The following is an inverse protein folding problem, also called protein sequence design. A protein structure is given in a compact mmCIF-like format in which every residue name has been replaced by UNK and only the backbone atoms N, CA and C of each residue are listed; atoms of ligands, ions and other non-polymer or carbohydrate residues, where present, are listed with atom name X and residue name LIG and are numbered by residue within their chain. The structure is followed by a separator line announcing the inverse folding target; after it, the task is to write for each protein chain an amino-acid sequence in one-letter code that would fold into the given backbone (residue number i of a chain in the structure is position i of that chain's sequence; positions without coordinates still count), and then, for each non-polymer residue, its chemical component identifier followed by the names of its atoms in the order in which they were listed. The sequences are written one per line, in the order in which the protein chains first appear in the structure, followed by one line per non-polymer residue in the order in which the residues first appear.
data_IF_482158390945
#
_entry.id   IF_482158390945
#
_cell.length_a   1.000
_cell.length_b   1.000
_cell.length_c   1.000
_cell.angle_alpha   90.00
_cell.angle_beta   90.00
_cell.angle_gamma   90.00
#
_symmetry.space_group_name_H-M   'P 1'
#
loop_
_entity.id
_entity.type
_entity.pdbx_description
1 polymer ?
2 polymer ?
3 water ?
#
# COMPACT_ATOMS: atom_id res chain seq x y z
N UNK A 1 3.30 2.25 15.94
CA UNK A 1 1.90 2.06 15.48
C UNK A 1 1.76 0.64 14.93
N UNK A 2 0.61 0.02 15.19
CA UNK A 2 0.37 -1.35 14.76
C UNK A 2 -0.69 -1.41 13.67
N UNK A 3 -0.37 -2.10 12.57
CA UNK A 3 -1.34 -2.25 11.49
C UNK A 3 -1.87 -3.69 11.44
N UNK A 4 -3.18 -3.84 11.61
CA UNK A 4 -3.80 -5.16 11.53
C UNK A 4 -4.42 -5.18 10.13
N UNK A 5 -4.25 -6.27 9.40
CA UNK A 5 -4.75 -6.27 8.02
C UNK A 5 -5.11 -7.63 7.45
N UNK A 6 -5.70 -7.59 6.26
CA UNK A 6 -6.07 -8.78 5.51
C UNK A 6 -5.80 -8.42 4.06
N UNK A 7 -5.36 -9.40 3.28
CA UNK A 7 -5.06 -9.16 1.88
C UNK A 7 -5.81 -10.12 0.97
N UNK A 8 -6.13 -9.63 -0.23
CA UNK A 8 -6.84 -10.43 -1.21
C UNK A 8 -6.48 -9.95 -2.60
N UNK A 9 -6.79 -10.77 -3.61
CA UNK A 9 -6.49 -10.39 -4.98
C UNK A 9 -7.76 -10.44 -5.82
N UNK A 10 -7.95 -9.46 -6.69
CA UNK A 10 -9.13 -9.38 -7.55
C UNK A 10 -8.70 -9.36 -9.01
N UNK A 11 -9.04 -10.40 -9.77
CA UNK A 11 -8.69 -10.49 -11.19
C UNK A 11 -9.27 -9.30 -11.96
N UNK A 12 -8.53 -8.83 -12.95
CA UNK A 12 -8.98 -7.69 -13.74
C UNK A 12 -10.39 -7.86 -14.32
N UNK A 13 -10.74 -9.08 -14.72
CA UNK A 13 -12.06 -9.33 -15.29
C UNK A 13 -13.19 -9.15 -14.29
N UNK A 14 -12.91 -9.30 -13.00
CA UNK A 14 -13.95 -9.15 -11.99
C UNK A 14 -13.98 -7.77 -11.34
N UNK A 15 -13.05 -6.90 -11.72
CA UNK A 15 -12.98 -5.57 -11.16
C UNK A 15 -14.30 -4.80 -11.10
N UNK A 16 -15.00 -4.71 -12.22
CA UNK A 16 -16.26 -3.97 -12.23
C UNK A 16 -17.25 -4.49 -11.20
N UNK A 17 -17.47 -5.80 -11.21
CA UNK A 17 -18.42 -6.43 -10.28
C UNK A 17 -18.02 -6.28 -8.82
N UNK A 18 -16.73 -6.41 -8.53
CA UNK A 18 -16.27 -6.30 -7.15
C UNK A 18 -16.41 -4.88 -6.63
N UNK A 19 -16.07 -3.91 -7.48
CA UNK A 19 -16.18 -2.51 -7.07
C UNK A 19 -17.64 -2.20 -6.79
N UNK A 20 -18.55 -2.63 -7.66
CA UNK A 20 -19.97 -2.35 -7.43
C UNK A 20 -20.41 -3.02 -6.11
N UNK A 21 -19.92 -4.22 -5.84
CA UNK A 21 -20.27 -4.91 -4.61
C UNK A 21 -19.75 -4.12 -3.41
N UNK A 22 -18.54 -3.57 -3.54
CA UNK A 22 -17.95 -2.79 -2.48
C UNK A 22 -18.74 -1.49 -2.26
N UNK A 23 -19.28 -0.94 -3.34
CA UNK A 23 -20.06 0.30 -3.25
C UNK A 23 -21.43 0.03 -2.67
N UNK A 24 -21.90 -1.19 -2.85
CA UNK A 24 -23.20 -1.59 -2.35
C UNK A 24 -23.15 -1.91 -0.85
N UNK A 25 -22.01 -2.42 -0.38
CA UNK A 25 -21.89 -2.79 1.03
C UNK A 25 -21.06 -1.88 1.94
N UNK A 26 -20.20 -1.05 1.36
CA UNK A 26 -19.34 -0.19 2.18
C UNK A 26 -19.55 1.30 1.93
N UNK A 27 -18.90 2.11 2.76
CA UNK A 27 -18.97 3.55 2.58
C UNK A 27 -17.78 3.95 1.70
N UNK A 28 -17.95 5.04 0.95
CA UNK A 28 -16.91 5.50 0.06
C UNK A 28 -17.43 5.39 -1.36
N UNK A 29 -16.55 5.32 -2.37
CA UNK A 29 -15.09 5.32 -2.24
C UNK A 29 -14.47 6.68 -2.49
N UNK A 30 -13.16 6.76 -2.29
CA UNK A 30 -12.44 7.99 -2.58
C UNK A 30 -11.28 7.50 -3.43
N UNK A 31 -10.92 8.26 -4.46
CA UNK A 31 -9.84 7.83 -5.33
C UNK A 31 -8.52 7.89 -4.60
N UNK A 32 -7.60 7.03 -5.03
CA UNK A 32 -6.27 6.95 -4.48
C UNK A 32 -5.28 7.03 -5.64
N UNK A 33 -4.35 7.98 -5.57
CA UNK A 33 -3.30 8.10 -6.57
C UNK A 33 -2.09 8.62 -5.80
N UNK A 34 -1.16 7.71 -5.48
CA UNK A 34 0.03 8.08 -4.71
C UNK A 34 1.35 7.75 -5.42
N UNK A 35 2.36 8.57 -5.17
CA UNK A 35 3.68 8.34 -5.74
C UNK A 35 4.55 7.91 -4.55
N UNK A 36 5.15 6.73 -4.65
CA UNK A 36 6.00 6.21 -3.59
C UNK A 36 7.44 6.10 -4.05
N UNK A 37 8.36 6.57 -3.21
CA UNK A 37 9.78 6.45 -3.51
C UNK A 37 10.38 5.83 -2.24
N UNK A 38 11.15 4.76 -2.41
CA UNK A 38 11.74 4.07 -1.28
C UNK A 38 13.25 4.27 -1.22
N UNK A 39 13.75 4.51 -0.01
CA UNK A 39 15.18 4.71 0.23
C UNK A 39 15.73 3.70 1.22
N UNK A 40 16.92 3.19 0.92
CA UNK A 40 17.54 2.20 1.80
C UNK A 40 18.82 2.79 2.37
N UNK A 41 19.26 2.26 3.52
CA UNK A 41 20.48 2.75 4.17
C UNK A 41 21.66 2.65 3.20
N UNK A 42 22.50 3.68 3.20
CA UNK A 42 23.67 3.74 2.31
C UNK A 42 24.89 3.02 2.90
N UNK A 49 22.78 -9.34 4.51
CA UNK A 49 21.37 -9.40 4.12
C UNK A 49 20.65 -8.07 4.37
N UNK A 50 20.26 -7.40 3.30
CA UNK A 50 19.57 -6.11 3.40
C UNK A 50 18.32 -6.28 4.25
N UNK A 51 17.94 -5.22 4.97
CA UNK A 51 16.76 -5.27 5.83
C UNK A 51 15.77 -4.17 5.46
N UNK A 52 14.85 -4.45 4.53
CA UNK A 52 13.84 -3.49 4.07
C UNK A 52 12.94 -2.87 5.13
N UNK A 53 12.84 -3.47 6.31
CA UNK A 53 12.01 -2.91 7.37
C UNK A 53 12.63 -1.63 7.93
N UNK A 54 13.82 -1.29 7.46
CA UNK A 54 14.51 -0.08 7.91
C UNK A 54 14.58 0.93 6.77
N UNK A 55 13.99 0.59 5.64
CA UNK A 55 13.99 1.49 4.48
C UNK A 55 12.91 2.56 4.64
N UNK A 56 13.22 3.76 4.17
CA UNK A 56 12.31 4.90 4.25
C UNK A 56 11.39 4.87 3.04
N UNK A 57 10.09 4.83 3.29
CA UNK A 57 9.10 4.80 2.23
C UNK A 57 8.34 6.12 2.20
N UNK A 58 8.61 6.91 1.17
CA UNK A 58 7.98 8.22 1.04
C UNK A 58 6.76 8.20 0.16
N UNK A 59 5.67 8.77 0.66
CA UNK A 59 4.44 8.81 -0.09
C UNK A 59 3.91 10.21 -0.31
N UNK A 60 3.63 10.52 -1.57
CA UNK A 60 3.10 11.82 -1.93
C UNK A 60 1.76 11.60 -2.62
N UNK A 61 0.75 12.34 -2.20
CA UNK A 61 -0.56 12.24 -2.82
C UNK A 61 -0.51 13.07 -4.10
N UNK A 62 -0.39 12.42 -5.25
CA UNK A 62 -0.32 13.15 -6.51
C UNK A 62 -1.70 13.47 -7.06
N UNK A 63 -2.73 13.02 -6.36
CA UNK A 63 -4.10 13.28 -6.76
C UNK A 63 -4.32 14.80 -6.68
N UNK A 64 -3.47 15.47 -5.90
CA UNK A 64 -3.53 16.91 -5.71
C UNK A 64 -2.32 17.61 -6.33
N UNK A 65 -2.12 17.38 -7.63
CA UNK A 65 -0.99 17.98 -8.36
C UNK A 65 -1.31 18.22 -9.82
N UNK A 66 -0.57 19.15 -10.43
CA UNK A 66 -0.72 19.46 -11.84
C UNK A 66 0.30 18.55 -12.52
N UNK A 67 -0.18 17.66 -13.38
CA UNK A 67 0.73 16.76 -14.08
C UNK A 67 1.69 17.60 -14.91
N UNK A 68 1.32 18.87 -15.09
CA UNK A 68 2.12 19.83 -15.86
C UNK A 68 3.22 20.44 -14.99
N UNK A 69 3.03 20.40 -13.67
CA UNK A 69 4.00 20.94 -12.71
C UNK A 69 5.35 20.27 -12.92
N UNK A 70 6.29 21.01 -13.49
CA UNK A 70 7.63 20.51 -13.78
C UNK A 70 8.35 19.94 -12.56
N UNK A 71 8.15 20.56 -11.40
CA UNK A 71 8.78 20.09 -10.17
C UNK A 71 7.79 19.97 -9.03
N UNK A 72 6.92 18.98 -9.16
CA UNK A 72 5.89 18.67 -8.19
C UNK A 72 6.48 18.16 -6.89
N UNK A 73 7.55 17.39 -6.97
CA UNK A 73 8.18 16.80 -5.80
C UNK A 73 8.66 17.82 -4.75
N UNK A 74 8.94 19.04 -5.18
CA UNK A 74 9.39 20.09 -4.26
C UNK A 74 8.19 20.85 -3.70
N UNK A 75 7.08 20.80 -4.42
CA UNK A 75 5.85 21.47 -4.00
C UNK A 75 4.86 20.49 -3.36
N UNK A 76 5.39 19.46 -2.69
CA UNK A 76 4.51 18.48 -2.05
C UNK A 76 4.86 18.16 -0.61
N UNK A 77 3.89 17.57 0.06
CA UNK A 77 4.04 17.14 1.43
C UNK A 77 4.24 15.64 1.29
N UNK A 78 5.26 15.10 1.96
CA UNK A 78 5.53 13.68 1.89
C UNK A 78 5.27 13.03 3.23
N UNK A 79 4.68 11.84 3.19
CA UNK A 79 4.47 11.09 4.41
C UNK A 79 5.65 10.12 4.37
N UNK A 80 6.31 9.94 5.51
CA UNK A 80 7.46 9.07 5.57
C UNK A 80 7.14 7.84 6.41
N UNK A 81 7.29 6.66 5.82
CA UNK A 81 6.98 5.44 6.53
C UNK A 81 8.12 4.48 6.79
N UNK A 82 7.99 3.74 7.88
CA UNK A 82 8.92 2.69 8.26
C UNK A 82 7.98 1.51 8.50
N UNK A 83 8.05 0.53 7.61
CA UNK A 83 7.18 -0.63 7.73
C UNK A 83 7.98 -1.87 8.10
N UNK A 84 7.62 -2.47 9.22
CA UNK A 84 8.31 -3.67 9.67
C UNK A 84 7.72 -4.91 9.03
N UNK A 85 8.32 -6.06 9.35
CA UNK A 85 7.85 -7.34 8.83
C UNK A 85 6.64 -7.74 9.67
N UNK A 86 5.66 -8.40 9.05
CA UNK A 86 4.49 -8.81 9.79
C UNK A 86 4.89 -9.91 10.77
N UNK A 87 4.10 -10.08 11.83
CA UNK A 87 4.39 -11.12 12.81
C UNK A 87 4.07 -12.51 12.28
N UNK A 88 4.92 -13.50 12.61
CA UNK A 88 4.72 -14.88 12.17
C UNK A 88 3.81 -15.63 13.14
N UNK A 89 3.50 -16.87 12.79
CA UNK A 89 2.63 -17.72 13.63
C UNK A 89 1.24 -17.12 13.83
N UNK A 90 0.81 -16.29 12.89
CA UNK A 90 -0.52 -15.68 12.97
C UNK A 90 -1.37 -16.15 11.80
N UNK A 91 -0.97 -17.27 11.21
CA UNK A 91 -1.69 -17.84 10.09
C UNK A 91 -3.11 -18.12 10.57
N UNK A 92 -4.08 -18.04 9.66
CA UNK A 92 -5.48 -18.27 10.00
C UNK A 92 -6.03 -17.18 10.93
N UNK A 93 -5.27 -16.10 11.04
CA UNK A 93 -5.65 -14.97 11.86
C UNK A 93 -5.28 -13.75 11.02
N UNK A 94 -5.75 -12.56 11.38
CA UNK A 94 -5.40 -11.37 10.59
C UNK A 94 -3.92 -11.05 10.77
N UNK A 95 -3.31 -10.41 9.79
CA UNK A 95 -1.90 -10.08 9.90
C UNK A 95 -1.66 -8.86 10.76
N UNK A 96 -0.46 -8.76 11.31
CA UNK A 96 -0.07 -7.61 12.14
C UNK A 96 1.37 -7.22 11.81
N UNK A 97 1.60 -5.93 11.62
CA UNK A 97 2.95 -5.45 11.34
C UNK A 97 3.12 -4.05 11.89
N UNK A 98 4.34 -3.71 12.33
CA UNK A 98 4.62 -2.38 12.88
C UNK A 98 4.65 -1.36 11.74
N UNK A 99 4.09 -0.19 11.98
CA UNK A 99 4.08 0.86 10.96
C UNK A 99 4.24 2.20 11.65
N UNK A 100 5.29 2.94 11.27
CA UNK A 100 5.54 4.25 11.85
C UNK A 100 5.47 5.28 10.75
N UNK A 101 4.83 6.40 11.05
CA UNK A 101 4.65 7.47 10.07
C UNK A 101 4.97 8.85 10.62
N UNK A 102 5.42 9.71 9.72
CA UNK A 102 5.76 11.09 10.03
C UNK A 102 5.63 11.86 8.73
N UNK A 103 4.97 13.00 8.76
CA UNK A 103 4.78 13.82 7.55
C UNK A 103 5.84 14.92 7.51
N UNK A 104 6.55 15.05 6.40
CA UNK A 104 7.56 16.09 6.32
C UNK A 104 7.49 16.96 5.08
N UNK A 105 7.83 18.23 5.26
CA UNK A 105 7.82 19.24 4.21
C UNK A 105 9.03 20.17 4.30
N UNK A 106 9.09 21.14 3.37
CA UNK A 106 10.17 22.14 3.28
C UNK A 106 11.28 21.86 2.26
N UNK A 107 11.14 22.44 1.07
CA UNK A 107 12.14 22.27 0.02
C UNK A 107 12.10 20.95 -0.73
N UNK A 108 13.06 20.08 -0.45
CA UNK A 108 13.13 18.78 -1.10
C UNK A 108 13.48 17.69 -0.09
N UNK A 109 12.45 17.03 0.43
CA UNK A 109 12.61 15.96 1.41
C UNK A 109 13.57 14.89 0.91
N UNK A 110 13.43 14.54 -0.36
CA UNK A 110 14.27 13.55 -1.01
C UNK A 110 15.75 13.71 -0.68
N UNK A 111 16.25 14.93 -0.85
CA UNK A 111 17.65 15.22 -0.59
C UNK A 111 17.99 15.16 0.88
N UNK A 112 17.03 15.51 1.73
CA UNK A 112 17.26 15.47 3.17
C UNK A 112 17.48 14.04 3.62
N UNK A 113 16.71 13.10 3.08
CA UNK A 113 16.86 11.71 3.49
C UNK A 113 18.19 11.15 2.99
N UNK A 114 18.67 11.65 1.84
CA UNK A 114 19.95 11.17 1.32
C UNK A 114 21.04 11.69 2.26
N UNK A 115 20.86 12.90 2.79
CA UNK A 115 21.83 13.47 3.72
C UNK A 115 21.91 12.62 4.98
N UNK A 116 20.79 12.03 5.38
CA UNK A 116 20.76 11.19 6.57
C UNK A 116 21.50 9.88 6.34
N UNK A 117 21.95 9.64 5.12
CA UNK A 117 22.66 8.41 4.82
C UNK A 117 21.83 7.36 4.10
N UNK A 118 20.92 7.78 3.23
CA UNK A 118 20.10 6.82 2.50
C UNK A 118 20.25 7.03 1.01
N UNK A 119 20.02 5.96 0.24
CA UNK A 119 20.12 6.07 -1.21
C UNK A 119 18.85 5.51 -1.85
N UNK A 120 18.50 6.05 -3.00
CA UNK A 120 17.31 5.62 -3.73
C UNK A 120 17.32 4.13 -4.07
N UNK A 121 16.21 3.45 -3.75
CA UNK A 121 16.08 2.03 -4.04
C UNK A 121 15.16 1.85 -5.25
N UNK A 122 13.87 2.15 -5.07
CA UNK A 122 12.89 2.02 -6.14
C UNK A 122 11.71 2.95 -5.91
N UNK A 123 10.84 3.05 -6.92
CA UNK A 123 9.66 3.90 -6.82
C UNK A 123 8.53 3.28 -7.63
N UNK A 124 7.31 3.65 -7.25
CA UNK A 124 6.14 3.16 -7.97
C UNK A 124 4.94 4.04 -7.67
N UNK A 125 3.86 3.78 -8.38
CA UNK A 125 2.64 4.54 -8.23
C UNK A 125 1.50 3.63 -7.84
N UNK A 126 0.64 4.11 -6.93
CA UNK A 126 -0.51 3.33 -6.50
C UNK A 126 -1.78 4.01 -7.03
N UNK A 127 -2.57 3.22 -7.74
CA UNK A 127 -3.82 3.66 -8.33
C UNK A 127 -4.93 2.80 -7.73
N UNK A 128 -5.97 3.41 -7.20
CA UNK A 128 -7.05 2.62 -6.64
C UNK A 128 -8.17 3.39 -5.99
N UNK A 129 -9.03 2.64 -5.28
CA UNK A 129 -10.17 3.20 -4.59
C UNK A 129 -10.10 2.82 -3.12
N UNK A 130 -10.64 3.68 -2.27
CA UNK A 130 -10.61 3.41 -0.84
C UNK A 130 -12.02 3.53 -0.27
N UNK A 131 -12.40 2.53 0.51
CA UNK A 131 -13.70 2.48 1.16
C UNK A 131 -13.49 2.44 2.67
N UNK A 132 -14.57 2.54 3.44
CA UNK A 132 -14.49 2.50 4.91
C UNK A 132 -15.72 1.81 5.48
N UNK A 133 -15.53 1.11 6.59
CA UNK A 133 -16.63 0.43 7.27
C UNK A 133 -16.09 -0.22 8.55
N UNK A 134 -16.93 -0.26 9.59
CA UNK A 134 -16.55 -0.85 10.88
C UNK A 134 -15.20 -0.35 11.34
N UNK A 135 -14.96 0.94 11.12
CA UNK A 135 -13.68 1.54 11.52
C UNK A 135 -12.45 0.94 10.88
N UNK A 136 -12.61 0.36 9.70
CA UNK A 136 -11.46 -0.20 8.99
C UNK A 136 -11.47 0.42 7.60
N UNK A 137 -10.33 0.32 6.91
CA UNK A 137 -10.21 0.86 5.57
C UNK A 137 -9.99 -0.30 4.62
N UNK A 138 -10.67 -0.25 3.47
CA UNK A 138 -10.49 -1.30 2.48
C UNK A 138 -10.11 -0.60 1.19
N UNK A 139 -8.89 -0.90 0.75
CA UNK A 139 -8.34 -0.31 -0.45
C UNK A 139 -8.18 -1.37 -1.54
N UNK A 140 -8.62 -1.04 -2.76
CA UNK A 140 -8.47 -1.94 -3.90
C UNK A 140 -7.58 -1.14 -4.85
N UNK A 141 -6.41 -1.67 -5.16
CA UNK A 141 -5.47 -0.92 -5.98
C UNK A 141 -4.61 -1.72 -6.92
N UNK A 142 -3.88 -0.99 -7.75
CA UNK A 142 -2.97 -1.56 -8.72
C UNK A 142 -1.66 -0.81 -8.57
N UNK A 143 -0.53 -1.49 -8.65
CA UNK A 143 0.72 -0.77 -8.52
C UNK A 143 1.30 -0.56 -9.92
N UNK A 144 1.54 0.71 -10.23
CA UNK A 144 2.03 1.12 -11.53
C UNK A 144 3.48 1.60 -11.55
N UNK A 145 4.00 1.82 -12.75
CA UNK A 145 5.37 2.27 -12.95
C UNK A 145 5.36 3.54 -13.79
N UNK A 146 6.05 4.60 -13.33
CA UNK A 146 6.11 5.87 -14.05
C UNK A 146 6.73 5.65 -15.44
N UNK A 147 6.31 6.43 -16.43
CA UNK A 147 6.88 6.27 -17.76
C UNK A 147 8.25 6.97 -17.80
N UNK A 148 8.54 7.72 -16.74
CA UNK A 148 9.81 8.45 -16.60
C UNK A 148 10.07 8.57 -15.10
N UNK A 149 11.27 8.27 -14.65
CA UNK A 149 11.57 8.34 -13.23
C UNK A 149 11.16 9.67 -12.58
N UNK A 150 10.46 9.58 -11.45
CA UNK A 150 9.99 10.73 -10.68
C UNK A 150 9.04 11.62 -11.47
N UNK A 151 8.34 11.03 -12.44
CA UNK A 151 7.40 11.77 -13.27
C UNK A 151 5.95 11.40 -12.95
N UNK A 152 5.09 12.41 -12.85
CA UNK A 152 3.68 12.20 -12.58
C UNK A 152 2.88 12.42 -13.85
N UNK A 153 3.57 12.57 -14.97
CA UNK A 153 2.89 12.77 -16.24
C UNK A 153 2.53 11.42 -16.86
N UNK A 154 1.23 11.19 -17.12
CA UNK A 154 0.82 9.93 -17.72
C UNK A 154 1.57 9.68 -19.02
N UNK A 155 1.59 8.43 -19.49
CA UNK A 155 0.95 7.27 -18.85
C UNK A 155 1.75 6.60 -17.75
N UNK A 156 1.07 5.77 -16.95
CA UNK A 156 1.70 4.98 -15.90
C UNK A 156 1.48 3.57 -16.41
N UNK A 157 2.50 2.72 -16.30
CA UNK A 157 2.34 1.36 -16.81
C UNK A 157 2.24 0.29 -15.75
N UNK A 158 1.38 -0.72 -15.99
CA UNK A 158 1.27 -1.78 -14.99
C UNK A 158 2.56 -2.60 -15.11
N UNK A 159 2.89 -3.38 -14.10
CA UNK A 159 4.11 -4.17 -14.15
C UNK A 159 3.89 -5.40 -15.03
N UNK A 160 2.62 -5.71 -15.29
CA UNK A 160 2.23 -6.84 -16.11
C UNK A 160 0.89 -6.53 -16.75
N UNK A 161 0.64 -7.04 -17.94
CA UNK A 161 -0.61 -6.77 -18.65
C UNK A 161 -1.83 -7.51 -18.10
N UNK A 162 -1.60 -8.56 -17.33
CA UNK A 162 -2.68 -9.33 -16.73
C UNK A 162 -2.59 -9.18 -15.22
N UNK A 163 -2.30 -7.96 -14.81
CA UNK A 163 -2.14 -7.62 -13.41
C UNK A 163 -3.44 -7.57 -12.62
N UNK A 164 -3.53 -8.33 -11.53
CA UNK A 164 -4.76 -8.32 -10.73
C UNK A 164 -4.76 -7.07 -9.83
N UNK A 165 -5.93 -6.73 -9.30
CA UNK A 165 -6.03 -5.60 -8.38
C UNK A 165 -5.80 -6.20 -7.01
N UNK A 166 -5.18 -5.44 -6.12
CA UNK A 166 -4.92 -5.93 -4.78
C UNK A 166 -5.96 -5.34 -3.84
N UNK A 167 -6.52 -6.20 -2.98
CA UNK A 167 -7.51 -5.78 -1.99
C UNK A 167 -6.82 -5.81 -0.64
N UNK A 168 -6.62 -4.64 -0.05
CA UNK A 168 -5.95 -4.54 1.25
C UNK A 168 -6.90 -3.94 2.29
N UNK A 169 -7.20 -4.72 3.33
CA UNK A 169 -8.08 -4.25 4.40
C UNK A 169 -7.23 -4.06 5.64
N UNK A 170 -7.33 -2.90 6.27
CA UNK A 170 -6.52 -2.64 7.45
C UNK A 170 -7.09 -1.60 8.39
N UNK A 171 -6.49 -1.55 9.57
CA UNK A 171 -6.84 -0.58 10.58
C UNK A 171 -5.58 -0.39 11.42
N UNK A 172 -5.45 0.79 12.02
CA UNK A 172 -4.27 1.09 12.83
C UNK A 172 -4.60 1.24 14.32
N UNK A 173 -3.70 0.71 15.15
CA UNK A 173 -3.83 0.80 16.60
C UNK A 173 -2.57 1.51 17.11
N UNK A 174 -2.75 2.70 17.65
CA UNK A 174 -1.64 3.52 18.16
C UNK A 174 -0.73 2.81 19.16
N UNK A 175 -1.32 2.23 20.19
CA UNK A 175 -0.56 1.55 21.24
C UNK A 175 -0.74 0.04 21.21
N UNK A 176 0.34 -0.68 20.90
CA UNK A 176 0.29 -2.14 20.84
C UNK A 176 -0.08 -2.74 22.20
N UNK A 177 0.21 -1.99 23.26
CA UNK A 177 -0.06 -2.41 24.63
C UNK A 177 -1.55 -2.41 25.00
N UNK A 178 -2.34 -1.60 24.32
CA UNK A 178 -3.77 -1.50 24.59
C UNK A 178 -4.51 -2.76 24.12
N UNK A 179 -4.52 -3.80 24.95
CA UNK A 179 -5.19 -5.06 24.61
C UNK A 179 -6.62 -4.90 24.11
N UNK A 180 -7.35 -3.96 24.69
CA UNK A 180 -8.73 -3.75 24.29
C UNK A 180 -8.84 -3.15 22.89
N UNK A 181 -7.92 -2.25 22.57
CA UNK A 181 -7.91 -1.62 21.25
C UNK A 181 -7.52 -2.65 20.18
N UNK A 182 -6.54 -3.49 20.49
CA UNK A 182 -6.09 -4.51 19.57
C UNK A 182 -7.18 -5.52 19.28
N UNK A 183 -7.94 -5.88 20.32
CA UNK A 183 -9.00 -6.86 20.16
C UNK A 183 -10.18 -6.30 19.39
N UNK A 184 -10.44 -5.01 19.55
CA UNK A 184 -11.54 -4.36 18.87
C UNK A 184 -11.19 -4.23 17.37
N UNK A 185 -9.91 -4.10 17.08
CA UNK A 185 -9.48 -3.97 15.69
C UNK A 185 -9.60 -5.32 14.96
N UNK A 186 -9.18 -6.41 15.62
CA UNK A 186 -9.28 -7.71 14.98
C UNK A 186 -10.75 -8.07 14.78
N UNK A 187 -11.58 -7.71 15.76
CA UNK A 187 -13.00 -7.98 15.68
C UNK A 187 -13.57 -7.20 14.49
N UNK A 188 -13.11 -5.98 14.28
CA UNK A 188 -13.59 -5.19 13.14
C UNK A 188 -13.15 -5.81 11.81
N UNK A 189 -11.93 -6.31 11.75
CA UNK A 189 -11.44 -6.94 10.54
C UNK A 189 -12.29 -8.17 10.24
N UNK A 190 -12.62 -8.92 11.28
CA UNK A 190 -13.44 -10.12 11.11
C UNK A 190 -14.81 -9.78 10.52
N UNK A 191 -15.40 -8.68 10.96
CA UNK A 191 -16.69 -8.26 10.45
C UNK A 191 -16.59 -7.92 8.97
N UNK A 192 -15.57 -7.14 8.59
CA UNK A 192 -15.38 -6.75 7.21
C UNK A 192 -15.10 -7.98 6.34
N UNK A 193 -14.32 -8.92 6.88
CA UNK A 193 -13.99 -10.14 6.16
C UNK A 193 -15.24 -10.90 5.72
N UNK A 194 -16.16 -11.16 6.65
CA UNK A 194 -17.36 -11.90 6.26
C UNK A 194 -18.25 -11.03 5.39
N UNK A 195 -18.18 -9.72 5.56
CA UNK A 195 -18.99 -8.84 4.73
C UNK A 195 -18.53 -8.91 3.26
N UNK A 196 -17.24 -9.18 3.03
CA UNK A 196 -16.69 -9.24 1.67
C UNK A 196 -16.41 -10.66 1.17
N UNK A 197 -16.68 -11.65 2.02
CA UNK A 197 -16.43 -13.05 1.68
C UNK A 197 -17.25 -13.55 0.50
N UNK A 198 -18.33 -12.87 0.20
CA UNK A 198 -19.19 -13.28 -0.91
C UNK A 198 -18.53 -13.02 -2.26
N UNK A 199 -17.53 -12.14 -2.29
CA UNK A 199 -16.87 -11.83 -3.54
C UNK A 199 -15.36 -11.67 -3.52
N UNK A 200 -14.71 -12.06 -2.43
CA UNK A 200 -13.25 -11.97 -2.36
C UNK A 200 -12.73 -12.64 -1.11
N UNK A 201 -11.72 -13.48 -1.28
CA UNK A 201 -11.13 -14.18 -0.15
C UNK A 201 -10.02 -13.34 0.47
N UNK A 202 -10.20 -13.01 1.74
CA UNK A 202 -9.23 -12.21 2.46
C UNK A 202 -8.48 -13.06 3.50
N UNK A 203 -7.16 -12.95 3.49
CA UNK A 203 -6.36 -13.69 4.45
C UNK A 203 -5.05 -13.00 4.80
N UNK A 204 -4.41 -13.51 5.84
CA UNK A 204 -3.14 -12.99 6.31
C UNK A 204 -2.08 -13.38 5.28
N UNK A 205 -1.38 -12.40 4.77
CA UNK A 205 -0.30 -12.63 3.80
C UNK A 205 0.91 -11.91 4.37
N UNK A 206 2.07 -12.54 4.30
CA UNK A 206 3.27 -11.94 4.86
C UNK A 206 3.67 -10.63 4.18
N UNK A 207 4.04 -9.65 4.99
CA UNK A 207 4.46 -8.33 4.51
C UNK A 207 5.79 -7.90 5.13
N UNK B 5 -2.63 -18.39 -10.00
CA UNK B 5 -1.65 -17.49 -10.66
C UNK B 5 -1.76 -16.06 -10.14
N UNK B 6 -2.99 -15.58 -9.97
CA UNK B 6 -3.21 -14.23 -9.45
C UNK B 6 -2.59 -14.12 -8.05
N UNK B 7 -2.47 -15.26 -7.38
CA UNK B 7 -1.87 -15.31 -6.05
C UNK B 7 -0.36 -15.24 -6.14
N UNK B 8 0.18 -15.62 -7.29
CA UNK B 8 1.63 -15.56 -7.50
C UNK B 8 1.96 -14.10 -7.84
N UNK B 9 1.06 -13.46 -8.59
CA UNK B 9 1.25 -12.06 -8.96
C UNK B 9 1.30 -11.25 -7.68
N UNK B 10 0.36 -11.51 -6.79
CA UNK B 10 0.28 -10.83 -5.51
C UNK B 10 1.61 -10.88 -4.77
N UNK B 11 2.19 -12.08 -4.71
CA UNK B 11 3.45 -12.25 -4.02
C UNK B 11 4.58 -11.48 -4.69
N UNK B 12 4.66 -11.52 -6.01
CA UNK B 12 5.71 -10.81 -6.72
C UNK B 12 5.53 -9.29 -6.61
N UNK B 13 4.28 -8.81 -6.71
CA UNK B 13 4.02 -7.39 -6.62
C UNK B 13 4.35 -6.90 -5.22
N UNK B 14 3.93 -7.65 -4.20
CA UNK B 14 4.22 -7.27 -2.84
C UNK B 14 5.73 -7.22 -2.61
N UNK B 15 6.46 -8.17 -3.21
CA UNK B 15 7.92 -8.22 -3.07
C UNK B 15 8.58 -7.02 -3.72
N UNK B 16 8.09 -6.62 -4.88
CA UNK B 16 8.64 -5.46 -5.57
C UNK B 16 8.50 -4.21 -4.71
N UNK B 17 7.29 -3.98 -4.20
CA UNK B 17 7.04 -2.80 -3.39
C UNK B 17 7.92 -2.84 -2.15
N UNK B 18 8.09 -4.02 -1.56
CA UNK B 18 8.89 -4.14 -0.36
C UNK B 18 10.39 -4.00 -0.58
N UNK B 19 10.94 -4.71 -1.56
CA UNK B 19 12.37 -4.66 -1.80
C UNK B 19 12.87 -4.21 -3.17
N UNK B 20 11.96 -3.81 -4.05
CA UNK B 20 12.39 -3.37 -5.36
C UNK B 20 12.78 -4.53 -6.27
N UNK B 21 12.69 -5.75 -5.76
CA UNK B 21 13.01 -6.94 -6.56
C UNK B 21 11.91 -7.16 -7.57
N UNK B 22 12.29 -7.17 -8.84
CA UNK B 22 11.33 -7.35 -9.91
C UNK B 22 11.40 -8.77 -10.45
N UNK B 23 10.41 -9.60 -10.12
CA UNK B 23 10.36 -10.98 -10.57
C UNK B 23 10.27 -11.05 -12.10
N UNK B 24 10.68 -12.18 -12.68
CA UNK B 24 10.64 -12.34 -14.13
C UNK B 24 9.23 -12.12 -14.68
N UNK B 25 8.24 -12.60 -13.93
CA UNK B 25 6.84 -12.47 -14.32
C UNK B 25 6.41 -11.01 -14.48
N UNK B 26 7.07 -10.13 -13.74
CA UNK B 26 6.77 -8.69 -13.78
C UNK B 26 7.71 -8.01 -14.77
N UNK B 27 8.08 -8.74 -15.82
CA UNK B 27 8.96 -8.27 -16.88
C UNK B 27 9.97 -7.19 -16.47
#
# INVERSE_FOLDING_TARGET
MQELYLLGVVPSRRFEAVVNSLSKTLDGPKTILEFWVVYRPKDVPPNLPRQPDSWLRLCSNIESHDETDTEWSKNTQWSMYLEGNSEPKREDKCGIRPVNRAKLTNGSVTEFVEKMGYEFSHEYIIQGLEYFFFDTTVRIYQTLIPSQQRSIKPPFHPMNEEQPWILHVYTHVADASNQVAMAKAEANLTKVKTLLSAFCDLKNVRL
MEEQNANQMLTDILSFMKSGKRAAALEHHHHHH
#
